data_IF_173075913512
#
_entry.id   IF_173075913512
#
_cell.length_a   1.000
_cell.length_b   1.000
_cell.length_c   1.000
_cell.angle_alpha   90.00
_cell.angle_beta   90.00
_cell.angle_gamma   90.00
#
_symmetry.space_group_name_H-M   'P 1'
#
loop_
_entity.id
_entity.type
_entity.pdbx_description
1 polymer ?
#
# COMPACT_ATOMS: atom_id res chain seq x y z
N UNK A 1 2.95 21.96 -7.36
CA UNK A 1 2.94 20.84 -8.22
C UNK A 1 2.63 20.19 -6.98
N UNK A 2 1.62 18.63 -7.06
CA UNK A 2 0.97 18.08 -6.31
C UNK A 2 1.58 17.07 -6.08
N UNK A 3 1.68 16.57 -4.55
CA UNK A 3 2.63 15.21 -4.57
C UNK A 3 1.74 14.28 -3.86
N UNK A 4 2.04 12.71 -4.29
CA UNK A 4 1.11 12.05 -3.54
C UNK A 4 2.88 11.27 -2.66
N UNK A 5 2.59 11.06 -1.74
CA UNK A 5 3.36 9.89 -0.71
C UNK A 5 2.22 8.81 0.12
N UNK A 6 2.92 7.29 -0.74
CA UNK A 6 2.24 6.90 -0.54
C UNK A 6 3.11 5.74 1.13
N UNK A 7 2.55 5.06 1.80
CA UNK A 7 2.58 4.40 3.11
C UNK A 7 2.06 3.42 3.53
N UNK A 8 2.77 2.51 3.15
CA UNK A 8 2.42 0.87 3.47
C UNK A 8 2.49 0.93 5.09
N UNK A 9 0.90 0.59 5.57
CA UNK A 9 0.25 -0.35 6.98
C UNK A 9 1.41 -1.38 7.64
N UNK A 10 1.52 -1.03 8.36
CA UNK A 10 2.08 -1.79 9.84
C UNK A 10 2.01 -3.58 9.64
N UNK A 11 2.92 -3.83 10.52
CA UNK A 11 2.43 -5.67 10.50
C UNK A 11 1.04 -6.01 10.52
N UNK A 12 1.05 -7.14 10.86
CA UNK A 12 -0.50 -8.00 11.12
C UNK A 12 0.19 -9.48 11.56
N UNK A 13 -0.54 -9.98 12.10
CA UNK A 13 -0.32 -11.27 12.42
C UNK A 13 -0.47 -11.92 11.11
N UNK A 14 -1.23 -12.06 10.32
CA UNK A 14 -1.52 -12.75 8.88
C UNK A 14 -0.07 -12.07 8.14
N UNK A 15 0.61 -10.98 8.22
CA UNK A 15 1.34 -10.81 7.61
C UNK A 15 2.66 -11.68 8.00
N UNK A 16 3.23 -11.70 9.69
CA UNK A 16 4.02 -12.51 10.32
C UNK A 16 3.73 -13.99 9.62
N UNK A 17 2.68 -14.34 9.84
CA UNK A 17 2.28 -15.68 8.95
C UNK A 17 2.29 -15.93 7.34
N UNK A 18 2.49 -15.27 7.20
CA UNK A 18 2.79 -15.32 5.15
C UNK A 18 1.15 -15.39 4.93
N UNK A 19 0.35 -14.94 5.48
CA UNK A 19 -1.05 -14.96 4.36
C UNK A 19 -1.41 -13.66 3.57
N UNK A 20 -1.67 -14.34 2.51
CA UNK A 20 -2.42 -13.22 2.08
C UNK A 20 -3.84 -12.32 2.80
N UNK A 21 -3.56 -10.96 2.84
CA UNK A 21 -4.78 -10.48 3.40
C UNK A 21 -6.04 -10.63 2.66
N UNK A 22 -5.87 -8.96 1.49
CA UNK A 22 -6.52 -8.22 0.88
C UNK A 22 -7.43 -7.78 1.36
N UNK A 23 -8.73 -8.08 1.58
CA UNK A 23 -10.26 -6.85 2.25
C UNK A 23 -10.64 -7.52 3.39
N UNK A 24 -10.04 -8.98 4.05
CA UNK A 24 -10.01 -9.24 5.40
C UNK A 24 -9.40 -8.07 6.63
N UNK A 25 -10.05 -7.41 7.52
CA UNK A 25 -9.57 -6.78 8.28
C UNK A 25 -8.86 -7.19 9.35
N UNK A 26 -7.49 -7.30 9.14
CA UNK A 26 -6.73 -7.99 10.51
C UNK A 26 -6.21 -7.13 10.71
N UNK A 27 -6.38 -6.58 11.88
CA UNK A 27 -5.46 -5.26 12.71
C UNK A 27 -3.86 -5.74 12.95
N UNK A 28 -3.82 -3.70 13.46
CA UNK A 28 -2.15 -4.23 13.28
C UNK A 28 -1.88 -5.09 14.67
N UNK A 29 -0.45 -5.87 14.76
CA UNK A 29 -0.03 -6.52 15.43
C UNK A 29 0.53 -5.67 16.81
N UNK A 30 0.90 -5.84 18.04
CA UNK A 30 1.26 -5.05 19.32
C UNK A 30 2.68 -4.84 18.98
N UNK A 31 3.34 -5.65 18.39
CA UNK A 31 4.72 -5.14 18.13
C UNK A 31 4.89 -3.68 17.11
N UNK A 32 3.67 -4.12 15.82
CA UNK A 32 3.72 -3.00 14.90
C UNK A 32 3.44 -1.48 15.71
N UNK A 33 2.15 -1.62 16.88
CA UNK A 33 1.88 -0.21 17.29
C UNK A 33 2.80 0.34 18.42
N UNK A 34 3.78 -0.26 18.73
CA UNK A 34 4.91 0.35 19.71
C UNK A 34 5.93 0.46 18.55
N UNK A 35 6.11 0.05 17.49
CA UNK A 35 7.08 0.73 16.56
C UNK A 35 6.83 1.85 15.73
N UNK A 36 5.58 1.98 15.70
CA UNK A 36 4.77 2.62 14.41
C UNK A 36 4.78 4.19 15.88
N UNK A 37 4.51 3.92 16.73
CA UNK A 37 4.29 5.05 17.99
C UNK A 37 5.54 5.73 17.77
N UNK A 38 6.76 5.17 17.76
CA UNK A 38 8.53 5.80 17.85
C UNK A 38 8.44 6.51 16.48
N UNK A 39 7.49 6.77 15.51
CA UNK A 39 7.77 7.36 13.98
C UNK A 39 6.96 8.31 14.08
N UNK A 40 7.33 9.82 13.09
CA UNK A 40 6.70 10.42 12.30
C UNK A 40 7.21 11.05 11.20
N UNK A 41 6.16 11.79 10.93
CA UNK A 41 6.78 11.87 9.40
C UNK A 41 7.49 12.88 9.34
N UNK A 42 7.94 13.13 7.73
CA UNK A 42 9.46 14.07 7.62
C UNK A 42 8.87 15.54 7.74
N UNK A 43 9.09 16.19 8.08
CA UNK A 43 8.70 17.74 8.24
C UNK A 43 8.20 18.73 7.88
N UNK A 44 8.23 18.19 5.67
CA UNK A 44 7.60 18.64 5.04
C UNK A 44 6.69 17.91 4.51
N UNK A 45 6.18 16.69 4.79
CA UNK A 45 4.57 16.38 5.18
C UNK A 45 3.52 16.49 6.39
N UNK A 46 4.41 17.36 7.38
CA UNK A 46 3.30 17.78 8.35
C UNK A 46 2.23 18.87 8.00
N UNK A 47 2.01 19.10 7.07
CA UNK A 47 0.89 19.82 6.18
C UNK A 47 0.39 19.20 5.20
N UNK A 48 0.31 18.01 5.11
CA UNK A 48 -0.29 17.46 3.53
C UNK A 48 -1.11 16.91 4.42
N UNK A 49 -2.48 16.24 3.39
CA UNK A 49 -3.72 16.20 3.85
C UNK A 49 -3.09 14.43 3.91
N UNK A 50 -3.57 14.08 5.08
CA UNK A 50 -3.66 12.67 5.48
C UNK A 50 -4.97 11.70 5.10
N UNK A 51 -4.75 10.79 4.07
CA UNK A 51 -6.05 10.08 3.83
C UNK A 51 -5.55 8.07 4.33
N UNK A 52 -6.48 7.38 3.94
CA UNK A 52 -5.91 6.03 4.63
C UNK A 52 -7.26 5.37 4.01
N UNK A 53 -6.72 4.10 3.64
CA UNK A 53 -8.00 2.84 3.73
C UNK A 53 -8.81 2.72 5.09
N UNK A 54 -9.71 2.63 4.73
CA UNK A 54 -10.94 1.94 5.63
C UNK A 54 -10.50 0.98 6.61
N UNK A 55 -9.75 -0.19 6.22
CA UNK A 55 -9.20 -1.22 6.91
C UNK A 55 -8.64 -0.65 8.19
N UNK A 56 -8.88 -1.34 9.11
CA UNK A 56 -8.40 -0.91 10.70
C UNK A 56 -6.63 -0.67 10.91
N UNK A 57 -6.17 -1.73 9.83
CA UNK A 57 -4.28 -1.69 9.60
C UNK A 57 -3.66 -0.48 8.89
N UNK A 58 -4.72 0.21 8.29
CA UNK A 58 -3.98 1.08 7.54
C UNK A 58 -4.51 2.84 8.32
N UNK A 59 -5.68 2.65 8.95
CA UNK A 59 -6.33 4.00 9.37
C UNK A 59 -5.72 3.93 11.05
N UNK A 60 -5.22 2.64 11.15
CA UNK A 60 -4.00 3.20 13.13
C UNK A 60 -3.01 3.50 12.78
N UNK A 61 -2.60 2.93 11.46
CA UNK A 61 -0.90 3.02 11.27
C UNK A 61 -0.85 4.64 10.75
N UNK A 62 -1.96 5.50 9.91
CA UNK A 62 -2.16 6.79 10.06
C UNK A 62 -1.69 7.40 11.25
N UNK A 63 -2.99 6.89 12.01
CA UNK A 63 -2.85 7.95 13.76
C UNK A 63 -2.15 7.81 14.11
N UNK A 64 -1.16 6.70 14.26
CA UNK A 64 0.24 6.26 15.17
C UNK A 64 0.91 7.19 14.38
N UNK A 65 1.26 7.03 13.08
CA UNK A 65 2.41 8.03 12.45
C UNK A 65 2.55 9.51 12.65
N UNK A 66 1.10 10.29 12.54
CA UNK A 66 0.23 11.57 12.03
C UNK A 66 0.45 12.14 13.41
N UNK A 67 0.02 11.28 14.61
CA UNK A 67 -1.28 11.95 15.83
C UNK A 67 -2.49 12.41 15.40
N UNK A 68 -3.00 12.38 14.12
CA UNK A 68 -3.89 12.84 13.66
C UNK A 68 -4.66 11.81 12.92
N UNK A 69 -6.20 11.62 13.04
CA UNK A 69 -7.28 10.78 12.59
C UNK A 69 -7.36 11.49 11.03
N UNK A 70 -6.61 10.24 10.17
CA UNK A 70 -6.93 10.51 9.00
C UNK A 70 -8.50 10.31 8.16
N UNK A 71 -8.57 11.38 6.88
CA UNK A 71 -9.64 11.24 6.19
C UNK A 71 -9.30 9.66 4.92
N UNK A 72 -10.49 9.36 5.11
CA UNK A 72 -11.32 7.54 4.61
C UNK A 72 -11.47 7.82 3.78
N UNK A 73 -10.98 6.71 2.34
CA UNK A 73 -11.37 6.57 1.06
C UNK A 73 -11.48 5.07 0.73
N UNK A 74 -12.79 5.00 0.33
CA UNK A 74 -12.89 3.10 -0.01
C UNK A 74 -12.15 3.00 -1.56
N UNK A 75 -11.44 4.23 -2.12
CA UNK A 75 -10.24 4.03 -3.54
C UNK A 75 -9.06 3.17 -2.67
N UNK A 76 -8.44 3.58 -1.61
CA UNK A 76 -7.47 3.22 -1.03
C UNK A 76 -7.62 1.58 -0.33
N UNK A 77 -8.74 1.30 -0.51
CA UNK A 77 -9.06 -0.10 0.15
C UNK A 77 -7.64 -1.14 -0.81
N UNK A 78 -7.49 -2.03 -0.54
CA UNK A 78 -6.77 -3.53 -0.45
C UNK A 78 -7.56 -4.08 -1.76
N UNK A 79 -6.30 -4.25 -2.64
CA UNK A 79 -6.67 -5.32 -3.78
C UNK A 79 -7.61 -6.95 -3.45
N UNK A 80 -8.69 -7.16 -3.95
CA UNK A 80 -9.41 -8.23 -3.24
C UNK A 80 -8.37 -9.45 -4.22
N UNK A 81 -8.46 -10.27 -3.03
CA UNK A 81 -7.54 -11.01 -3.48
C UNK A 81 -8.21 -12.40 -3.45
N UNK A 82 -9.46 -12.49 -3.31
CA UNK A 82 -10.67 -13.56 -3.56
C UNK A 82 -9.96 -14.74 -2.95
N UNK A 83 -10.25 -16.10 -3.68
CA UNK A 83 -10.14 -17.12 -2.77
C UNK A 83 -9.12 -17.68 -2.31
N UNK A 84 -7.89 -16.61 -2.44
CA UNK A 84 -6.32 -16.59 -2.29
C UNK A 84 -6.13 -16.09 -0.53
N UNK A 85 -7.17 -14.93 -0.18
CA UNK A 85 -7.04 -14.81 0.61
C UNK A 85 -7.19 -15.51 1.96
N UNK A 86 -6.71 -15.29 3.14
CA UNK A 86 -5.83 -16.38 4.30
C UNK A 86 -4.63 -17.39 4.31
N UNK A 87 -5.18 -17.78 3.10
CA UNK A 87 -3.96 -18.67 2.69
C UNK A 87 -2.61 -18.50 2.58
N UNK A 88 -1.85 -19.43 3.01
CA UNK A 88 -0.06 -18.87 2.56
C UNK A 88 0.57 -18.45 1.54
N UNK A 89 0.94 -17.73 0.98
CA UNK A 89 1.75 -17.55 0.01
C UNK A 89 2.55 -19.02 -1.11
N UNK A 90 3.42 -19.43 0.56
CA UNK A 90 4.28 -20.97 -0.20
C UNK A 90 3.18 -22.11 -0.17
N UNK A 91 2.20 -21.97 0.29
CA UNK A 91 0.94 -23.34 0.16
C UNK A 91 0.51 -22.78 -1.38
N UNK A 92 0.00 -21.78 -1.79
CA UNK A 92 -0.34 -21.41 -3.27
C UNK A 92 0.69 -21.93 -4.38
N UNK A 93 2.26 -21.60 -3.89
CA UNK A 93 3.10 -21.65 -4.93
C UNK A 93 3.18 -23.81 -5.04
N UNK A 94 3.22 -24.06 -3.75
CA UNK A 94 3.44 -25.71 -4.11
C UNK A 94 2.15 -26.54 -4.56
N UNK A 95 0.99 -25.65 -4.80
CA UNK A 95 -0.34 -26.25 -5.26
C UNK A 95 -0.57 -25.70 -6.75
N UNK A 96 0.29 -26.48 -7.84
CA UNK A 96 0.19 -26.11 -9.64
C UNK A 96 -1.33 -25.76 -10.01
N UNK A 97 -2.43 -26.27 -9.11
CA UNK A 97 -3.80 -26.63 -9.37
C UNK A 97 -4.91 -25.45 -9.35
N UNK A 98 -4.09 -24.12 -8.81
CA UNK A 98 -4.87 -23.01 -8.36
C UNK A 98 -4.86 -22.46 -9.20
N UNK A 99 -4.19 -22.46 -9.60
CA UNK A 99 -3.91 -20.98 -11.48
C UNK A 99 -2.65 -19.75 -10.66
N UNK A 100 -2.45 -20.09 -9.05
CA UNK A 100 -1.33 -19.33 -8.78
C UNK A 100 -0.65 -18.79 -9.19
N UNK A 101 0.17 -17.71 -9.31
CA UNK A 101 0.79 -16.61 -10.75
C UNK A 101 2.14 -15.59 -9.37
N UNK A 102 3.15 -15.44 -9.93
CA UNK A 102 4.00 -14.25 -9.37
C UNK A 102 2.92 -13.16 -9.39
N UNK A 103 3.50 -11.94 -8.42
CA UNK A 103 2.75 -10.71 -9.67
C UNK A 103 3.47 -9.89 -10.68
N UNK A 104 4.66 -10.71 -10.59
CA UNK A 104 5.89 -10.19 -12.04
C UNK A 104 5.17 -11.24 -13.03
N UNK A 105 4.57 -11.73 -13.22
CA UNK A 105 3.65 -12.96 -14.18
C UNK A 105 2.36 -12.73 -14.97
N UNK A 106 1.71 -11.75 -14.02
CA UNK A 106 0.69 -11.00 -14.17
C UNK A 106 0.46 -9.98 -15.33
N UNK A 107 0.36 -9.01 -15.13
CA UNK A 107 0.10 -8.17 -16.58
C UNK A 107 -0.78 -7.53 -15.63
N UNK A 108 -1.67 -6.46 -16.61
CA UNK A 108 -2.14 -6.04 -16.03
C UNK A 108 -3.78 -7.00 -15.90
N UNK A 109 -3.98 -7.77 -16.73
CA UNK A 109 -5.37 -8.38 -16.68
C UNK A 109 -5.78 -9.64 -15.99
N UNK A 110 -4.57 -10.21 -15.23
CA UNK A 110 -4.71 -11.31 -14.50
C UNK A 110 -5.40 -10.93 -13.32
N UNK A 111 -5.73 -11.92 -12.66
CA UNK A 111 -7.10 -11.69 -11.30
C UNK A 111 -6.46 -13.10 -10.36
N UNK A 112 -6.75 -13.07 -9.14
CA UNK A 112 -7.11 -14.51 -8.38
C UNK A 112 -8.60 -14.78 -8.74
N UNK A 113 -8.57 -16.16 -8.84
CA UNK A 113 -10.13 -16.60 -8.26
C UNK A 113 -11.04 -15.16 -7.67
N UNK A 114 -11.96 -15.27 -8.16
CA UNK A 114 -13.04 -13.63 -7.43
C UNK A 114 -12.28 -12.93 -6.79
N UNK A 115 -11.39 -12.30 -7.18
CA UNK A 115 -10.52 -11.38 -7.02
C UNK A 115 -10.46 -10.08 -7.84
N UNK A 116 -9.88 -9.21 -7.26
CA UNK A 116 -9.20 -7.93 -8.56
C UNK A 116 -8.02 -8.22 -9.71
N UNK A 117 -7.99 -7.68 -10.43
CA UNK A 117 -6.79 -7.02 -11.54
C UNK A 117 -6.16 -5.70 -11.32
N UNK A 118 -5.13 -6.23 -11.46
CA UNK A 118 -4.45 -4.36 -11.71
C UNK A 118 -4.98 -3.53 -12.43
N UNK A 119 -5.82 -3.60 -13.43
CA UNK A 119 -6.51 -2.77 -14.32
C UNK A 119 -7.46 -2.63 -13.24
N UNK A 120 -8.46 -3.40 -13.32
CA UNK A 120 -9.74 -3.08 -12.26
C UNK A 120 -9.41 -2.18 -10.72
N UNK A 121 -8.15 -2.24 -10.33
CA UNK A 121 -8.05 -1.50 -8.73
C UNK A 121 -7.69 -0.29 -9.65
N UNK A 122 -7.03 -0.11 -10.85
CA UNK A 122 -6.75 1.21 -11.36
C UNK A 122 -7.64 2.00 -11.70
N UNK A 123 -9.33 1.20 -12.24
CA UNK A 123 -10.22 2.12 -12.70
C UNK A 123 -10.92 2.64 -11.28
N UNK A 124 -10.58 1.58 -10.69
CA UNK A 124 -11.16 2.71 -8.97
C UNK A 124 -10.52 3.34 -8.30
N UNK A 125 -9.23 3.11 -8.23
CA UNK A 125 -8.08 4.52 -7.53
C UNK A 125 -8.37 5.25 -8.64
N UNK A 126 -8.10 5.53 -9.44
CA UNK A 126 -6.95 6.38 -10.50
C UNK A 126 -8.21 7.85 -10.43
N UNK A 127 -9.75 7.84 -9.87
CA UNK A 127 -10.63 9.18 -10.20
C UNK A 127 -9.57 9.93 -9.39
N UNK A 128 -9.51 9.30 -7.78
CA UNK A 128 -9.41 9.43 -6.41
C UNK A 128 -7.73 9.93 -6.55
N UNK A 129 -6.61 9.45 -7.03
CA UNK A 129 -5.63 9.95 -7.85
C UNK A 129 -5.36 11.17 -8.50
N UNK A 130 -6.39 11.39 -9.17
CA UNK A 130 -6.03 12.46 -10.15
C UNK A 130 -6.89 13.51 -9.94
N UNK A 131 -8.12 13.42 -8.60
CA UNK A 131 -8.84 14.38 -7.85
C UNK A 131 -8.41 15.03 -7.02
N UNK A 132 -6.68 14.49 -6.23
CA UNK A 132 -6.20 15.11 -5.89
C UNK A 132 -5.23 16.42 -6.05
N UNK A 133 -5.47 17.28 -5.08
CA UNK A 133 -5.32 19.11 -5.69
C UNK A 133 -4.21 19.31 -4.33
N UNK A 134 -3.94 18.83 -3.27
CA UNK A 134 -2.68 19.31 -2.27
C UNK A 134 -1.92 18.48 -1.99
N UNK A 135 -0.39 18.70 -1.60
CA UNK A 135 0.51 17.15 -1.15
C UNK A 135 -0.29 16.79 -0.29
N UNK A 136 -0.90 15.02 -0.40
CA UNK A 136 -1.01 14.10 0.50
C UNK A 136 -0.15 13.12 0.52
N UNK A 137 -0.47 12.51 1.69
CA UNK A 137 0.16 11.10 2.45
C UNK A 137 -1.06 10.33 2.36
N UNK A 138 -1.08 8.97 1.53
CA UNK A 138 -2.25 7.52 1.92
C UNK A 138 -1.35 6.54 2.54
N UNK A 139 -2.07 6.51 3.38
CA UNK A 139 -2.04 5.27 4.45
C UNK A 139 -2.42 4.02 3.45
N UNK A 140 -1.99 2.69 3.13
CA UNK A 140 -2.89 1.94 2.42
C UNK A 140 -1.80 0.47 2.55
N UNK A 141 -1.91 -0.12 1.16
CA UNK A 141 -1.83 -1.33 1.10
C UNK A 141 -0.48 -1.52 0.08
N UNK A 142 0.30 -3.09 -0.14
CA UNK A 142 1.27 -3.20 -0.96
C UNK A 142 0.65 -3.07 -2.86
N UNK A 143 -0.62 -4.28 -2.59
CA UNK A 143 -1.49 -3.95 -3.77
C UNK A 143 -1.56 -2.83 -4.45
N UNK A 144 -2.19 -1.99 -3.67
CA UNK A 144 -2.39 -0.49 -4.09
C UNK A 144 -1.46 0.01 -4.00
N UNK A 145 -0.23 0.11 -3.54
CA UNK A 145 0.99 1.00 -3.79
C UNK A 145 1.80 0.06 -5.13
N UNK A 146 1.96 -0.87 -5.13
CA UNK A 146 2.28 -1.60 -6.62
C UNK A 146 1.42 -0.90 -7.43
N UNK A 147 0.46 -0.88 -7.97
CA UNK A 147 -0.67 -0.37 -8.86
C UNK A 147 -0.52 1.18 -8.96
N UNK A 148 -0.26 1.87 -8.31
CA UNK A 148 0.36 3.58 -8.39
C UNK A 148 1.52 3.39 -8.81
N UNK A 149 2.47 2.80 -8.15
CA UNK A 149 3.97 2.45 -8.70
C UNK A 149 4.07 1.96 -9.86
N UNK A 150 3.49 1.19 -10.29
CA UNK A 150 3.43 0.39 -11.98
C UNK A 150 3.18 1.50 -13.05
N UNK A 151 1.88 2.58 -12.38
CA UNK A 151 1.73 4.05 -13.30
C UNK A 151 2.82 4.46 -13.53
N UNK A 152 3.48 5.13 -12.46
CA UNK A 152 4.74 5.77 -12.37
C UNK A 152 6.05 5.47 -13.44
N UNK A 153 6.12 4.35 -12.59
CA UNK A 153 7.57 3.76 -13.41
C UNK A 153 7.28 3.09 -14.49
N UNK A 154 5.89 2.66 -15.18
CA UNK A 154 5.60 2.30 -16.27
C UNK A 154 6.10 0.59 -16.54
N UNK A 155 5.74 0.37 -15.19
CA UNK A 155 5.71 -1.03 -14.83
C UNK A 155 4.47 -2.01 -15.22
N UNK A 156 4.60 -2.87 -16.28
CA UNK A 156 2.80 -3.82 -16.89
C UNK A 156 2.88 -4.89 -16.20
N UNK A 157 3.81 -5.17 -14.70
CA UNK A 157 3.35 -6.48 -13.76
C UNK A 157 4.29 -7.49 -15.10
N UNK A 158 5.18 -7.43 -15.61
CA UNK A 158 6.09 -8.26 -16.58
C UNK A 158 7.15 -8.40 -16.24
N UNK A 159 8.09 -9.45 -15.82
CA UNK A 159 9.00 -9.27 -14.73
C UNK A 159 9.37 -8.53 -13.80
N UNK A 160 10.71 -8.29 -13.26
CA UNK A 160 11.04 -7.59 -11.97
C UNK A 160 10.59 -6.28 -11.69
N UNK A 161 9.81 -5.96 -10.96
CA UNK A 161 9.19 -4.60 -10.49
C UNK A 161 10.92 -3.88 -10.06
N UNK A 162 10.37 -3.05 -10.60
CA UNK A 162 11.88 -1.18 -11.26
C UNK A 162 11.68 -0.90 -9.38
N UNK A 163 11.00 -1.56 -8.54
CA UNK A 163 10.78 -0.71 -7.12
C UNK A 163 10.88 -1.68 -6.17
N UNK A 164 10.80 -1.37 -4.87
CA UNK A 164 10.97 -2.60 -3.65
C UNK A 164 10.55 -1.94 -2.79
N UNK A 165 9.06 -2.42 -2.62
CA UNK A 165 8.31 -1.25 -1.27
C UNK A 165 8.16 -2.69 -0.14
N UNK A 166 8.91 -1.78 0.93
CA UNK A 166 9.32 -1.68 2.44
C UNK A 166 9.19 -1.06 2.99
N UNK A 167 8.26 -0.96 4.31
CA UNK A 167 7.62 -0.47 5.47
C UNK A 167 8.40 0.65 6.41
N UNK A 168 7.69 1.52 6.80
CA UNK A 168 8.89 2.93 7.48
C UNK A 168 8.95 4.05 6.34
N UNK A 169 8.73 3.98 5.21
CA UNK A 169 9.39 4.63 4.00
C UNK A 169 7.82 5.16 3.36
N UNK A 170 7.81 6.36 2.30
CA UNK A 170 7.09 6.90 1.99
C UNK A 170 7.87 6.90 0.40
N UNK A 171 6.66 6.64 -0.34
CA UNK A 171 7.15 6.34 -1.94
C UNK A 171 6.12 7.86 -2.51
N UNK A 172 6.83 8.71 -2.78
CA UNK A 172 6.64 9.65 -3.62
C UNK A 172 6.52 9.69 -5.35
N UNK A 173 5.71 10.63 -5.64
CA UNK A 173 4.39 10.64 -6.89
C UNK A 173 4.79 11.69 -7.24
N UNK A 174 5.42 12.68 -8.12
CA UNK A 174 4.48 13.92 -8.55
C UNK A 174 3.24 13.30 -9.52
N UNK A 175 2.17 14.19 -9.27
CA UNK A 175 0.52 13.94 -9.61
C UNK A 175 0.90 15.07 -11.02
N UNK A 176 1.74 16.08 -11.04
CA UNK A 176 1.83 16.76 -12.81
C UNK A 176 1.99 15.70 -13.73
N UNK A 177 2.60 14.87 -13.90
CA UNK A 177 3.45 14.02 -14.74
C UNK A 177 3.38 12.59 -14.58
N UNK A 178 3.13 12.03 -13.03
CA UNK A 178 2.99 11.04 -12.68
C UNK A 178 4.49 10.10 -12.32
N UNK A 179 5.87 11.70 -12.05
CA UNK A 179 6.72 10.85 -12.51
C UNK A 179 6.97 10.36 -10.44
N UNK A 180 8.15 9.10 -10.29
CA UNK A 180 8.33 8.80 -9.02
C UNK A 180 9.34 9.60 -8.89
N UNK A 181 9.75 9.66 -7.52
CA UNK A 181 10.75 9.95 -6.66
C UNK A 181 11.61 8.67 -6.91
N UNK A 182 13.47 9.14 -7.09
CA UNK A 182 14.28 8.10 -7.25
C UNK A 182 14.16 7.76 -6.07
N UNK A 183 14.06 7.70 -4.91
CA UNK A 183 14.34 7.12 -3.73
C UNK A 183 13.18 7.32 -2.37
N UNK A 184 12.81 6.34 -1.81
CA UNK A 184 11.72 6.20 -0.95
C UNK A 184 12.41 7.20 0.56
N UNK A 185 11.72 7.96 0.75
CA UNK A 185 11.85 9.10 2.15
C UNK A 185 11.47 8.13 3.25
N UNK A 186 12.67 7.84 4.11
CA UNK A 186 12.26 7.08 5.66
C UNK A 186 11.46 8.15 6.37
N UNK A 187 10.69 7.14 7.44
CA UNK A 187 9.74 8.04 8.49
C UNK A 187 11.03 8.56 9.69
N UNK A 188 10.93 9.41 10.32
CA UNK A 188 11.71 10.37 11.14
C UNK A 188 11.48 9.13 12.93
N UNK A 189 12.69 8.36 13.04
CA UNK A 189 11.78 8.50 14.52
C UNK A 189 12.13 9.44 15.84
N UNK A 190 11.42 9.06 16.52
CA UNK A 190 10.79 9.95 17.82
C UNK A 190 11.89 9.88 18.63
N UNK A 191 12.72 11.10 19.11
CA UNK A 191 13.53 10.98 19.94
C UNK A 191 13.17 10.66 21.21
N UNK A 192 13.80 9.52 21.76
CA UNK A 192 13.00 9.34 23.31
C UNK A 192 13.71 10.09 24.08
N UNK A 193 12.72 11.04 24.95
CA UNK A 193 13.30 12.01 26.01
C UNK A 193 13.63 11.29 26.76
#
# INVERSE_FOLDING_TARGET
>A
MTRLALLRHGHTDWNRAGRIQGRSDIPLDQTARDELSGYDLPDHWNAADIWSSPLQRASETARLVTGQPPQISDALIEMNWGDWEGLRGVDLIADTDNGYRHIEDWGWAYRPPNGESPAEVWARLSPWVLGLRSDTVAVCHIGIMRVILAQAWGWDFEGPAPFKIKRNRLYVINLTDMSPDAAPVRLIKRETI
#
